data_IF_116948327671
#
_entry.id   IF_116948327671
#
_cell.length_a   1.000
_cell.length_b   1.000
_cell.length_c   1.000
_cell.angle_alpha   90.00
_cell.angle_beta   90.00
_cell.angle_gamma   90.00
#
_symmetry.space_group_name_H-M   'P 1'
#
loop_
_entity.id
_entity.type
_entity.pdbx_description
1 polymer ?
#
# COMPACT_ATOMS: atom_id res chain seq x y z
N UNK A 1 -24.24 1.69 -26.35
CA UNK A 1 -23.55 1.59 -24.53
C UNK A 1 -23.21 3.05 -25.27
N UNK A 2 -23.68 3.87 -23.92
CA UNK A 2 -22.84 5.45 -23.68
C UNK A 2 -22.19 4.90 -22.88
N UNK A 3 -20.73 4.88 -22.75
CA UNK A 3 -19.90 4.69 -21.55
C UNK A 3 -19.87 6.24 -20.73
N UNK A 4 -20.61 6.16 -19.01
CA UNK A 4 -20.71 7.39 -18.63
C UNK A 4 -18.92 7.92 -18.30
N UNK A 5 -18.92 9.00 -19.14
CA UNK A 5 -17.25 9.83 -18.55
C UNK A 5 -16.93 10.05 -17.28
N UNK A 6 -16.96 8.85 -16.22
CA UNK A 6 -16.36 9.06 -14.89
C UNK A 6 -15.84 7.80 -14.37
N UNK A 7 -14.45 7.73 -15.18
CA UNK A 7 -13.40 6.78 -14.45
C UNK A 7 -12.38 7.11 -12.86
N UNK A 8 -12.66 6.63 -12.47
CA UNK A 8 -12.22 7.11 -10.87
C UNK A 8 -11.00 6.02 -11.06
N UNK A 9 -9.97 7.18 -10.92
CA UNK A 9 -8.56 6.26 -10.15
C UNK A 9 -8.13 6.59 -9.08
N UNK A 10 -7.94 6.14 -7.81
CA UNK A 10 -7.94 6.59 -6.83
C UNK A 10 -6.16 6.56 -6.64
N UNK A 11 -5.67 7.27 -5.97
CA UNK A 11 -4.07 7.64 -5.50
C UNK A 11 -4.04 7.89 -4.08
N UNK A 12 -3.39 6.26 -3.40
CA UNK A 12 -2.74 6.30 -2.11
C UNK A 12 -1.00 6.82 -2.10
N UNK A 13 -1.17 7.78 -1.37
CA UNK A 13 0.43 7.74 -0.95
C UNK A 13 0.19 7.65 0.50
N UNK A 14 1.03 7.08 1.09
CA UNK A 14 1.25 7.11 2.51
C UNK A 14 2.61 7.92 2.77
N UNK A 15 1.75 9.10 2.93
CA UNK A 15 2.69 10.12 3.41
C UNK A 15 2.66 9.63 5.05
N UNK A 16 4.20 9.16 5.46
CA UNK A 16 4.16 9.49 6.86
C UNK A 16 4.90 10.65 7.69
N UNK A 17 3.44 11.25 7.87
CA UNK A 17 4.15 12.90 7.89
C UNK A 17 4.75 12.26 9.75
N UNK A 18 5.74 12.83 10.23
CA UNK A 18 6.52 12.59 11.57
C UNK A 18 6.93 13.20 11.94
N UNK A 19 6.33 14.51 12.13
CA UNK A 19 6.67 15.37 13.12
C UNK A 19 5.36 15.56 14.23
N UNK A 20 4.20 15.24 14.00
CA UNK A 20 3.22 15.08 15.08
C UNK A 20 2.74 13.65 15.93
N UNK A 21 3.68 12.93 15.95
CA UNK A 21 3.93 11.43 16.27
C UNK A 21 4.01 11.47 17.29
N UNK A 22 5.05 12.35 18.27
CA UNK A 22 5.86 11.94 19.38
C UNK A 22 4.72 12.38 20.67
N UNK A 23 4.19 10.81 20.87
CA UNK A 23 3.52 10.58 22.54
C UNK A 23 4.82 11.50 23.41
N UNK A 24 3.74 12.56 24.15
CA UNK A 24 4.48 12.72 25.16
C UNK A 24 4.20 11.84 26.15
N UNK A 25 5.53 11.01 26.39
CA UNK A 25 5.46 10.04 27.28
C UNK A 25 6.51 10.59 28.57
N UNK A 26 5.83 10.43 29.98
CA UNK A 26 6.46 10.35 30.67
C UNK A 26 7.87 10.11 31.12
N UNK A 27 8.96 10.70 31.26
CA UNK A 27 9.94 10.49 31.32
C UNK A 27 11.09 9.46 32.22
N UNK A 28 10.63 8.78 31.96
CA UNK A 28 11.14 7.47 32.58
C UNK A 28 11.33 6.18 31.16
N UNK A 29 12.34 6.20 31.16
CA UNK A 29 13.09 5.16 30.16
C UNK A 29 14.55 5.55 29.38
N UNK A 30 15.68 4.65 29.05
CA UNK A 30 17.05 4.69 29.02
C UNK A 30 17.27 5.89 27.86
N UNK A 31 17.80 6.67 27.76
CA UNK A 31 18.31 8.34 26.78
C UNK A 31 17.95 7.09 24.94
N UNK A 32 18.67 6.01 25.08
CA UNK A 32 18.67 4.93 23.99
C UNK A 32 17.01 5.38 23.17
N UNK A 33 16.01 4.88 23.83
CA UNK A 33 14.94 4.94 23.08
C UNK A 33 14.30 6.59 22.44
N UNK A 34 15.26 7.38 23.11
CA UNK A 34 14.78 8.93 22.46
C UNK A 34 15.71 8.99 21.43
N UNK A 35 16.21 8.52 20.49
CA UNK A 35 17.26 8.78 19.62
C UNK A 35 16.15 8.94 18.37
N UNK A 36 16.17 9.96 17.62
CA UNK A 36 16.16 9.98 16.45
C UNK A 36 15.86 8.99 15.39
N UNK A 37 16.94 8.15 15.41
CA UNK A 37 16.55 6.40 15.14
C UNK A 37 15.34 5.63 15.49
N UNK A 38 14.76 5.83 16.51
CA UNK A 38 14.03 4.73 17.00
C UNK A 38 12.64 5.37 15.86
N UNK A 39 12.24 6.88 15.92
CA UNK A 39 11.36 7.53 15.37
C UNK A 39 11.00 6.85 13.48
N UNK A 40 12.47 6.94 13.07
CA UNK A 40 12.68 6.51 11.79
C UNK A 40 12.38 5.04 11.56
N UNK A 41 12.27 4.38 12.34
CA UNK A 41 12.02 3.32 12.22
C UNK A 41 10.32 2.47 12.23
N UNK A 42 9.49 3.55 12.83
CA UNK A 42 8.29 3.45 13.39
C UNK A 42 7.12 3.42 12.10
N UNK A 43 6.44 2.70 11.93
CA UNK A 43 5.88 2.06 10.56
C UNK A 43 4.85 2.30 10.88
N UNK A 44 4.14 1.64 12.38
CA UNK A 44 2.64 1.24 12.83
C UNK A 44 2.15 2.67 13.03
N UNK A 45 0.31 2.67 13.25
CA UNK A 45 -0.19 3.89 13.92
C UNK A 45 -0.17 3.81 15.36
N UNK A 46 -0.57 4.88 16.37
CA UNK A 46 -0.49 5.12 17.55
C UNK A 46 -1.00 4.47 17.66
N UNK A 47 -1.73 3.29 17.69
CA UNK A 47 -2.49 1.90 18.32
C UNK A 47 -0.94 0.97 18.48
N UNK A 48 0.09 0.92 17.40
CA UNK A 48 1.03 0.01 17.44
C UNK A 48 0.74 -1.63 16.12
N UNK A 49 -0.27 -0.59 15.68
CA UNK A 49 -0.99 -0.96 14.22
C UNK A 49 -0.53 -0.89 13.40
N UNK A 50 -0.24 -2.19 12.24
CA UNK A 50 0.42 -1.96 10.70
C UNK A 50 -0.89 -1.78 9.88
N UNK A 51 -1.11 -0.61 9.69
CA UNK A 51 -2.63 -0.29 8.51
C UNK A 51 -2.43 -1.03 7.49
N UNK A 52 -1.18 -1.04 6.69
CA UNK A 52 -1.41 -2.29 5.53
C UNK A 52 -1.30 -3.90 6.06
N UNK A 53 -1.59 -3.99 7.17
CA UNK A 53 -1.77 -5.59 7.71
C UNK A 53 -3.33 -5.51 8.16
N UNK A 54 -4.05 -4.81 8.29
CA UNK A 54 -5.04 -4.72 8.89
C UNK A 54 -6.61 -4.61 8.14
N UNK A 55 -6.28 -4.94 6.99
CA UNK A 55 -8.01 -4.72 6.17
C UNK A 55 -8.02 -5.96 6.26
N UNK A 56 -9.63 -6.31 6.12
CA UNK A 56 -10.57 -7.97 6.38
C UNK A 56 -10.60 -8.28 5.44
N UNK A 57 -9.05 -9.62 4.84
CA UNK A 57 -9.56 -9.95 3.72
C UNK A 57 -9.64 -11.77 4.63
N UNK A 58 -9.80 -12.34 3.84
CA UNK A 58 -10.09 -13.76 3.90
C UNK A 58 -8.86 -14.47 4.56
N UNK A 59 -7.75 -14.01 3.93
CA UNK A 59 -6.50 -14.46 4.46
C UNK A 59 -5.84 -13.98 6.03
N UNK A 60 -6.42 -12.51 6.60
CA UNK A 60 -6.44 -11.91 7.47
C UNK A 60 -5.83 -12.86 8.89
N UNK A 61 -7.21 -14.03 9.02
CA UNK A 61 -6.64 -14.52 10.34
C UNK A 61 -5.27 -15.41 10.13
N UNK A 62 -4.96 -16.33 9.37
CA UNK A 62 -3.57 -16.97 8.78
C UNK A 62 -2.46 -16.29 8.62
N UNK A 63 -2.59 -15.01 8.58
CA UNK A 63 -1.29 -14.20 8.41
C UNK A 63 -0.31 -14.49 9.54
N UNK A 64 1.19 -15.09 9.31
CA UNK A 64 1.78 -16.16 9.97
C UNK A 64 3.07 -15.16 10.74
N UNK A 65 3.31 -14.09 9.88
CA UNK A 65 4.21 -13.00 10.03
C UNK A 65 4.11 -12.14 10.68
N UNK A 66 2.12 -12.23 11.25
CA UNK A 66 1.87 -10.64 12.05
C UNK A 66 3.07 -10.85 13.39
N UNK A 67 2.69 -9.93 13.78
CA UNK A 67 3.59 -9.92 15.36
C UNK A 67 2.23 -10.08 16.34
N UNK A 68 2.35 -10.28 17.56
CA UNK A 68 1.55 -10.87 18.54
C UNK A 68 1.07 -9.58 19.43
N UNK A 69 1.43 -8.48 19.45
CA UNK A 69 1.02 -7.15 20.28
C UNK A 69 1.52 -6.12 19.85
N UNK A 70 1.15 -5.00 20.02
CA UNK A 70 1.24 -3.41 19.45
C UNK A 70 2.78 -3.34 19.76
N UNK A 71 3.43 -2.35 18.57
CA UNK A 71 4.83 -2.45 18.23
C UNK A 71 4.98 -1.76 17.25
N UNK A 72 6.19 -1.66 16.73
CA UNK A 72 7.01 -0.72 15.61
C UNK A 72 6.18 -0.92 14.04
N UNK A 73 6.36 -1.86 13.72
CA UNK A 73 6.03 -2.62 12.65
C UNK A 73 4.92 -4.49 12.88
N UNK A 74 4.65 -4.16 11.72
CA UNK A 74 3.90 -5.77 11.11
C UNK A 74 2.52 -6.37 12.42
N UNK A 75 2.60 -5.51 13.51
CA UNK A 75 1.23 -5.97 13.92
C UNK A 75 0.05 -5.75 13.88
N UNK A 76 -0.65 -6.70 13.02
CA UNK A 76 -2.11 -6.72 12.19
C UNK A 76 -3.48 -5.96 13.11
N UNK A 77 -3.09 -5.90 14.22
CA UNK A 77 -4.61 -5.52 15.17
C UNK A 77 -4.74 -6.60 15.45
N UNK A 78 -6.13 -5.87 16.68
CA UNK A 78 -6.45 -6.97 17.75
C UNK A 78 -7.68 -7.81 16.99
N UNK A 79 -7.90 -7.17 15.86
CA UNK A 79 -9.46 -7.89 14.30
C UNK A 79 -8.93 -7.04 13.47
N UNK A 80 -9.97 -7.67 12.09
CA UNK A 80 -9.34 -6.96 11.32
C UNK A 80 -10.42 -5.85 10.56
N UNK A 81 -9.53 -4.72 10.27
CA UNK A 81 -10.60 -3.65 10.60
C UNK A 81 -10.57 -3.06 11.62
N UNK A 82 -9.64 -3.17 12.51
CA UNK A 82 -9.18 -2.83 14.18
C UNK A 82 -9.22 -1.30 13.95
N UNK A 83 -8.70 -0.28 13.00
CA UNK A 83 -8.22 0.82 13.23
C UNK A 83 -8.98 2.03 12.30
N UNK A 84 -9.40 2.74 12.62
CA UNK A 84 -10.03 4.15 12.68
C UNK A 84 -9.69 4.58 10.71
N UNK A 85 -8.51 4.12 10.53
CA UNK A 85 -7.84 4.53 9.02
C UNK A 85 -8.14 3.84 8.37
N UNK A 86 -8.15 2.65 8.54
CA UNK A 86 -8.56 1.26 8.02
C UNK A 86 -9.97 1.63 7.73
N UNK A 87 -10.79 1.70 8.36
CA UNK A 87 -12.13 1.61 8.26
C UNK A 87 -12.94 2.92 7.31
N UNK A 88 -11.93 4.32 7.40
CA UNK A 88 -11.66 5.31 6.31
C UNK A 88 -11.65 4.71 5.29
N UNK A 89 -10.50 3.99 5.32
CA UNK A 89 -10.17 3.68 3.06
C UNK A 89 -11.46 2.52 2.50
N UNK A 90 -11.84 1.90 3.99
CA UNK A 90 -12.75 0.31 3.34
C UNK A 90 -14.29 1.30 3.03
N UNK A 91 -14.69 2.58 3.88
CA UNK A 91 -15.74 3.20 3.73
C UNK A 91 -15.87 4.20 2.38
N UNK A 92 -14.79 4.75 1.59
CA UNK A 92 -14.15 5.24 0.69
C UNK A 92 -14.15 4.54 -0.83
N UNK A 93 -14.16 3.28 -0.61
CA UNK A 93 -13.64 2.27 -1.14
C UNK A 93 -15.44 1.63 -1.62
N UNK A 94 -16.09 1.48 -0.74
CA UNK A 94 -17.21 1.22 -0.63
C UNK A 94 -18.62 1.81 -1.23
N UNK A 95 -18.14 3.51 -0.98
CA UNK A 95 -19.01 4.72 -1.68
C UNK A 95 -18.43 4.96 -2.61
N UNK A 96 -17.46 4.35 -3.32
CA UNK A 96 -17.05 5.58 -4.42
C UNK A 96 -16.94 4.22 -5.15
N UNK A 97 -17.17 4.20 -6.72
CA UNK A 97 -16.76 3.28 -8.01
C UNK A 97 -15.42 3.94 -8.59
N UNK A 98 -14.38 2.90 -7.35
CA UNK A 98 -13.50 2.93 -8.36
C UNK A 98 -12.85 2.01 -9.60
N UNK A 99 -12.52 2.18 -10.61
CA UNK A 99 -11.84 1.51 -12.04
C UNK A 99 -10.81 1.15 -11.76
N UNK A 100 -9.49 1.22 -10.57
CA UNK A 100 -8.21 0.84 -10.18
C UNK A 100 -7.64 2.16 -9.48
N UNK A 101 -7.28 1.37 -8.37
CA UNK A 101 -6.08 2.22 -7.60
C UNK A 101 -4.38 1.65 -7.65
N UNK A 102 -4.76 3.11 -7.32
CA UNK A 102 -2.71 3.01 -7.63
C UNK A 102 -1.96 3.27 -5.98
N UNK A 103 -1.62 2.35 -5.52
CA UNK A 103 -0.87 2.22 -4.25
C UNK A 103 0.60 2.59 -4.55
N UNK A 104 0.93 3.56 -3.43
CA UNK A 104 2.47 3.71 -3.52
C UNK A 104 2.80 4.09 -2.02
N UNK A 105 4.01 3.34 -2.11
CA UNK A 105 5.02 2.39 -0.62
C UNK A 105 6.20 2.87 -1.03
N UNK A 106 6.88 2.87 -0.53
CA UNK A 106 8.57 2.87 0.24
C UNK A 106 9.00 1.66 0.65
N UNK A 107 10.03 0.35 -0.10
CA UNK A 107 11.13 1.00 -1.28
C UNK A 107 11.53 -0.64 -1.68
N UNK A 108 12.09 -0.24 -3.08
CA UNK A 108 12.70 -0.90 -3.57
C UNK A 108 12.15 -1.16 -5.30
N UNK A 109 12.18 -0.11 -5.66
CA UNK A 109 11.76 0.09 -7.13
C UNK A 109 11.15 -1.12 -7.62
N UNK A 110 10.20 -1.64 -6.60
CA UNK A 110 9.65 -3.13 -7.41
C UNK A 110 8.17 -3.01 -7.63
N UNK A 111 7.45 -3.64 -8.29
CA UNK A 111 5.74 -3.15 -8.94
C UNK A 111 5.18 -4.67 -7.98
N UNK A 112 4.42 -4.74 -7.03
CA UNK A 112 3.99 -5.53 -7.04
C UNK A 112 2.08 -5.68 -7.70
N UNK A 113 1.46 -6.53 -8.64
CA UNK A 113 0.56 -6.41 -9.12
C UNK A 113 -0.25 -7.24 -9.49
N UNK A 114 -0.15 -8.78 -8.54
CA UNK A 114 -1.26 -10.23 -8.29
C UNK A 114 -1.33 -10.29 -7.53
N UNK A 115 -2.69 -11.01 -7.40
CA UNK A 115 -2.71 -11.80 -5.98
C UNK A 115 -3.19 -12.91 -6.46
N UNK A 116 -3.05 -14.33 -5.70
CA UNK A 116 -3.57 -15.52 -6.59
C UNK A 116 -5.14 -15.70 -6.12
N UNK A 117 -6.08 -14.61 -5.24
CA UNK A 117 -7.45 -14.87 -5.45
C UNK A 117 -7.77 -13.63 -6.15
N UNK A 118 -7.50 -13.05 -6.59
CA UNK A 118 -8.04 -12.11 -8.06
C UNK A 118 -9.05 -13.04 -8.86
N UNK A 119 -10.00 -12.41 -9.42
CA UNK A 119 -10.29 -12.88 -10.73
C UNK A 119 -9.09 -12.81 -12.04
N UNK A 120 -9.67 -13.74 -12.97
CA UNK A 120 -8.57 -13.55 -14.39
C UNK A 120 -8.55 -12.15 -15.09
N UNK A 121 -9.59 -11.51 -14.98
CA UNK A 121 -10.18 -10.17 -15.30
C UNK A 121 -9.23 -9.06 -14.30
N UNK A 122 -8.85 -9.40 -13.20
CA UNK A 122 -8.78 -8.41 -12.26
C UNK A 122 -7.13 -8.27 -12.69
N UNK A 123 -6.75 -9.45 -12.51
CA UNK A 123 -5.14 -10.01 -13.22
C UNK A 123 -4.91 -9.52 -14.27
N UNK A 124 -5.68 -9.49 -15.33
CA UNK A 124 -5.24 -8.85 -16.31
C UNK A 124 -5.11 -7.72 -16.68
N UNK A 125 -5.87 -6.54 -15.51
CA UNK A 125 -5.83 -5.39 -15.50
C UNK A 125 -4.68 -4.93 -14.37
N UNK A 126 -4.36 -5.78 -13.54
CA UNK A 126 -3.33 -5.55 -12.93
C UNK A 126 -2.14 -6.00 -13.43
N UNK A 127 -1.75 -6.68 -13.90
CA UNK A 127 -0.79 -6.43 -15.32
C UNK A 127 -0.44 -5.61 -16.07
N UNK A 128 -1.79 -4.80 -16.98
CA UNK A 128 -1.55 -4.00 -17.60
C UNK A 128 -1.38 -2.84 -17.13
N UNK A 129 -1.99 -2.89 -16.02
CA UNK A 129 -1.16 -1.49 -15.06
C UNK A 129 -0.09 -1.19 -14.55
N UNK A 130 0.55 -2.76 -14.14
CA UNK A 130 2.21 -3.06 -13.86
C UNK A 130 3.20 -2.67 -14.92
N UNK A 131 2.59 -3.51 -16.38
CA UNK A 131 3.31 -2.88 -17.21
C UNK A 131 3.51 -1.25 -18.07
N UNK A 132 2.52 -0.75 -17.87
CA UNK A 132 2.57 0.77 -17.60
C UNK A 132 3.39 1.30 -17.10
N UNK A 133 3.48 1.18 -15.90
CA UNK A 133 4.38 1.44 -14.23
C UNK A 133 5.68 0.78 -14.63
N UNK A 134 6.06 0.15 -15.14
CA UNK A 134 7.44 -0.66 -15.56
C UNK A 134 7.72 0.42 -16.57
N UNK A 135 7.09 0.46 -17.43
CA UNK A 135 7.44 1.22 -18.86
C UNK A 135 7.75 2.87 -18.59
N UNK A 136 7.25 3.25 -17.90
CA UNK A 136 8.16 4.99 -16.83
C UNK A 136 8.91 4.45 -15.83
N UNK A 137 8.71 3.64 -15.45
CA UNK A 137 10.05 3.59 -14.11
C UNK A 137 11.25 2.88 -14.25
N UNK A 138 11.17 2.14 -14.74
CA UNK A 138 11.68 0.90 -14.86
C UNK A 138 11.96 -0.09 -14.23
N UNK A 139 11.11 -0.18 -13.44
CA UNK A 139 10.97 -0.81 -11.78
C UNK A 139 10.46 -2.35 -12.36
N UNK A 140 11.20 -3.08 -11.17
CA UNK A 140 10.73 -4.86 -11.38
C UNK A 140 9.43 -4.84 -11.13
N UNK A 141 8.83 -6.22 -11.62
CA UNK A 141 7.82 -6.61 -11.58
C UNK A 141 7.66 -7.98 -11.03
N UNK A 142 6.99 -7.94 -9.63
CA UNK A 142 6.87 -9.16 -8.72
C UNK A 142 5.92 -9.34 -8.60
N UNK A 143 5.87 -10.96 -8.95
CA UNK A 143 4.29 -11.70 -9.13
C UNK A 143 4.24 -12.18 -7.61
N UNK A 144 3.32 -12.35 -7.10
CA UNK A 144 3.09 -12.98 -5.48
C UNK A 144 3.68 -14.15 -5.89
N UNK A 145 4.61 -14.39 -4.05
CA UNK A 145 4.65 -15.87 -4.35
C UNK A 145 3.79 -16.65 -3.93
N UNK A 146 3.67 -17.79 -4.33
CA UNK A 146 2.03 -18.66 -4.81
C UNK A 146 1.46 -19.24 -3.05
N UNK A 147 2.72 -19.00 -2.18
CA UNK A 147 2.28 -19.23 -0.66
C UNK A 147 1.55 -18.14 -0.18
N UNK A 148 0.49 -17.63 -0.57
CA UNK A 148 -0.50 -16.71 0.11
C UNK A 148 -0.13 -16.70 1.56
N UNK A 149 0.29 -17.39 2.54
CA UNK A 149 0.54 -17.67 3.60
C UNK A 149 0.73 -16.25 4.55
N UNK A 150 1.78 -15.32 3.92
CA UNK A 150 2.83 -14.10 4.42
C UNK A 150 2.31 -12.76 3.64
N UNK A 151 1.01 -13.22 2.81
CA UNK A 151 0.62 -11.86 1.84
C UNK A 151 -1.35 -12.24 2.29
N UNK A 152 -1.59 -10.97 1.59
CA UNK A 152 -3.35 -10.94 1.35
C UNK A 152 -3.63 -10.35 3.21
N UNK A 153 -3.39 -9.55 3.36
CA UNK A 153 -4.20 -8.86 4.34
C UNK A 153 -3.50 -7.19 3.71
N UNK A 154 -3.08 -6.76 3.31
CA UNK A 154 -3.01 -5.13 2.58
C UNK A 154 -3.99 -4.61 1.48
N UNK A 155 -4.07 -3.68 1.61
CA UNK A 155 -5.13 -2.81 0.95
C UNK A 155 -4.77 -3.59 -0.07
N UNK A 156 -3.76 -3.47 -0.75
CA UNK A 156 -3.84 -4.08 -2.14
C UNK A 156 -4.29 -5.66 -2.55
N UNK A 157 -4.28 -6.31 -1.56
CA UNK A 157 -4.95 -7.64 -1.54
C UNK A 157 -6.16 -7.68 -1.00
N UNK A 158 -6.79 -6.74 -0.10
CA UNK A 158 -8.30 -6.59 0.14
C UNK A 158 -8.64 -6.07 -1.54
N UNK A 159 -8.65 -5.47 -2.12
CA UNK A 159 -8.86 -5.33 -3.27
C UNK A 159 -9.25 -5.89 -4.33
N UNK A 160 -7.94 -6.66 -4.11
CA UNK A 160 -7.89 -7.88 -5.37
C UNK A 160 -9.11 -8.25 -4.73
N UNK A 161 -8.84 -9.01 -4.17
CA UNK A 161 -9.98 -10.13 -2.93
C UNK A 161 -11.35 -10.15 -3.03
N UNK A 162 -11.68 -9.35 -2.30
CA UNK A 162 -12.59 -8.93 -1.54
C UNK A 162 -13.71 -7.85 -2.58
N UNK A 163 -13.10 -6.90 -2.73
CA UNK A 163 -13.32 -5.92 -3.81
C UNK A 163 -13.40 -6.18 -5.37
N UNK A 164 -12.37 -7.20 -6.08
CA UNK A 164 -12.32 -6.97 -7.31
C UNK A 164 -11.92 -6.04 -8.24
N UNK A 165 -11.22 -4.93 -7.66
CA UNK A 165 -10.72 -3.43 -7.92
C UNK A 165 -9.82 -3.46 -7.95
N UNK A 166 -9.11 -3.57 -9.93
CA UNK A 166 -7.74 -3.65 -10.27
C UNK A 166 -6.76 -2.62 -9.26
N UNK A 167 -5.35 -2.90 -9.13
CA UNK A 167 -4.71 -2.15 -8.38
C UNK A 167 -3.08 -2.69 -8.51
N UNK A 168 -2.24 -2.13 -8.66
CA UNK A 168 -0.65 -1.99 -8.70
C UNK A 168 -0.72 -1.29 -6.95
N UNK A 169 0.92 -1.77 -6.35
CA UNK A 169 1.83 -1.08 -5.71
C UNK A 169 3.43 -1.34 -6.05
N UNK A 170 3.56 0.45 -5.93
CA UNK A 170 4.52 0.72 -6.55
C UNK A 170 5.75 0.87 -5.36
N UNK A 171 6.66 0.50 -5.16
CA UNK A 171 7.46 0.70 -3.90
C UNK A 171 8.57 1.45 -5.17
N UNK A 172 8.46 3.01 -4.25
CA UNK A 172 9.63 3.75 -4.99
C UNK A 172 10.55 3.86 -4.08
N UNK A 173 11.74 4.51 -4.75
CA UNK A 173 12.90 4.42 -4.20
C UNK A 173 13.74 3.12 -3.31
N UNK A 174 15.33 3.60 -3.10
CA UNK A 174 16.31 2.36 -2.89
C UNK A 174 16.61 2.93 -1.70
N UNK A 175 17.60 1.45 -1.50
CA UNK A 175 18.44 1.82 -0.02
C UNK A 175 17.50 1.52 1.41
N UNK A 176 17.77 2.43 1.81
CA UNK A 176 17.12 2.44 3.65
C UNK A 176 15.81 3.03 3.52
N UNK A 177 14.98 2.67 4.62
CA UNK A 177 13.48 3.71 5.49
C UNK A 177 13.98 3.96 6.22
N UNK A 178 13.55 5.19 6.32
CA UNK A 178 13.25 6.21 5.15
C UNK A 178 14.14 6.74 3.87
N UNK A 179 13.51 6.74 2.48
CA UNK A 179 14.05 7.28 1.27
C UNK A 179 14.42 8.44 1.90
N UNK A 180 15.93 8.68 1.30
CA UNK A 180 16.66 9.38 1.34
C UNK A 180 15.62 10.98 0.32
N UNK A 181 15.37 12.07 1.34
CA UNK A 181 14.77 13.23 0.30
C UNK A 181 15.70 14.02 -1.23
N UNK A 182 16.68 13.56 -1.31
CA UNK A 182 17.23 13.57 -2.43
C UNK A 182 17.15 12.69 -3.54
N UNK A 183 16.45 11.56 -3.02
CA UNK A 183 15.63 11.01 -4.45
C UNK A 183 14.27 11.67 -4.82
N UNK A 184 13.88 12.43 -4.53
CA UNK A 184 12.00 13.26 -4.39
C UNK A 184 12.06 13.65 -5.99
N UNK A 185 13.05 13.55 -6.73
CA UNK A 185 13.07 14.48 -7.63
C UNK A 185 12.92 13.26 -8.89
N UNK A 186 14.00 12.34 -8.96
CA UNK A 186 14.34 11.27 -9.55
C UNK A 186 13.05 10.57 -9.62
N UNK A 187 12.57 10.14 -8.33
CA UNK A 187 11.22 9.44 -8.19
C UNK A 187 9.99 10.03 -8.77
N UNK A 188 9.76 11.34 -8.83
CA UNK A 188 9.34 12.14 -9.32
C UNK A 188 8.86 11.74 -10.50
N UNK A 189 10.34 12.28 -11.52
CA UNK A 189 10.45 12.27 -12.94
C UNK A 189 10.11 10.96 -13.59
N UNK A 190 10.22 9.70 -13.02
CA UNK A 190 10.38 8.21 -13.00
C UNK A 190 8.79 8.32 -12.92
N UNK A 191 7.52 8.82 -12.35
CA UNK A 191 6.72 8.65 -11.77
C UNK A 191 5.33 9.47 -12.66
N UNK A 192 5.79 10.93 -12.86
CA UNK A 192 4.86 12.06 -13.86
C UNK A 192 4.03 11.00 -14.87
N UNK A 193 4.57 10.30 -15.64
CA UNK A 193 3.51 9.97 -16.82
C UNK A 193 2.62 8.73 -16.40
N UNK A 194 2.63 7.80 -15.37
CA UNK A 194 2.15 6.34 -14.83
C UNK A 194 0.92 6.91 -14.68
N UNK A 195 0.31 8.14 -13.78
CA UNK A 195 -0.85 8.28 -13.96
C UNK A 195 -2.02 8.69 -14.87
N UNK A 196 -1.29 9.32 -15.83
CA UNK A 196 -2.03 9.45 -17.60
C UNK A 196 -1.77 8.76 -17.96
N UNK A 197 -1.32 7.57 -18.68
CA UNK A 197 -1.51 6.54 -18.70
C UNK A 197 -2.75 5.37 -18.54
N UNK A 198 -2.16 5.55 -17.00
CA UNK A 198 -3.53 4.51 -16.90
C UNK A 198 -4.52 5.14 -16.98
N UNK A 199 -4.57 6.03 -16.60
CA UNK A 199 -6.38 6.27 -16.99
C UNK A 199 -6.77 6.83 -18.18
N UNK A 200 -5.96 6.90 -19.16
CA UNK A 200 -6.00 6.28 -21.05
C UNK A 200 -6.07 4.60 -21.16
N UNK A 201 -5.49 3.56 -20.70
CA UNK A 201 -5.73 2.51 -20.84
C UNK A 201 -6.85 2.02 -19.80
N UNK A 202 -7.60 2.62 -18.78
CA UNK A 202 -8.95 2.36 -18.11
C UNK A 202 -9.92 2.94 -19.17
N UNK A 203 -9.82 4.33 -19.58
CA UNK A 203 -10.87 4.54 -20.29
C UNK A 203 -10.69 3.80 -21.91
N UNK A 204 -10.01 3.17 -22.23
CA UNK A 204 -9.61 2.33 -23.82
C UNK A 204 -9.38 3.24 -24.34
N UNK A 205 -8.39 4.41 -24.30
CA UNK A 205 -7.83 5.50 -25.43
C UNK A 205 -6.08 5.16 -25.40
#
# INVERSE_FOLDING_TARGET
METNGNSKVFFLTKQETREDIVPERSHEGPESLYSNHWANKWKNNLNGVDINHNFPTQGWPNRADSRKRPCNEFYKGASAGSESETQYLITLVNNENFDAVLNYHTQGQIIYWSNQHASADVLAKDRAMADIVAAHTGYKLVAPEADGSKYGTGFKDWLDWEKGIPNVTVEVGIGTSPVPETQIESIWQQNTGVLPDIVKYILGK
#
